data_IF_412125730935
#
_entry.id   IF_412125730935
#
_cell.length_a   1.000
_cell.length_b   1.000
_cell.length_c   1.000
_cell.angle_alpha   90.00
_cell.angle_beta   90.00
_cell.angle_gamma   90.00
#
_symmetry.space_group_name_H-M   'P 1'
#
loop_
_entity.id
_entity.type
_entity.pdbx_description
1 polymer ?
#
# COMPACT_ATOMS: atom_id res chain seq x y z
N UNK A 1 -65.18 23.98 69.89
CA UNK A 1 -64.27 24.84 69.06
C UNK A 1 -65.34 24.32 67.43
N UNK A 2 -65.91 25.88 66.99
CA UNK A 2 -66.53 25.98 65.98
C UNK A 2 -66.11 25.53 64.23
N UNK A 3 -65.66 24.64 64.07
CA UNK A 3 -64.80 24.17 62.74
C UNK A 3 -64.54 25.35 61.38
N UNK A 4 -65.99 25.26 61.34
CA UNK A 4 -66.30 26.06 59.91
C UNK A 4 -66.06 27.40 60.52
N UNK A 5 -65.93 28.22 61.55
CA UNK A 5 -65.75 29.73 61.84
C UNK A 5 -64.19 29.85 61.78
N UNK A 6 -63.60 29.08 62.63
CA UNK A 6 -61.55 28.84 61.68
C UNK A 6 -61.48 29.24 60.77
N UNK A 7 -61.96 28.37 60.00
CA UNK A 7 -61.45 28.40 58.68
C UNK A 7 -61.85 29.67 57.71
N UNK A 8 -63.31 30.78 58.71
CA UNK A 8 -63.55 31.86 57.83
C UNK A 8 -63.48 32.70 58.14
N UNK A 9 -62.30 33.32 59.79
CA UNK A 9 -62.46 34.40 60.19
C UNK A 9 -61.14 34.30 61.04
N UNK A 10 -60.33 33.35 60.90
CA UNK A 10 -59.22 33.26 61.43
C UNK A 10 -57.61 33.65 60.24
N UNK A 11 -56.62 34.46 60.94
CA UNK A 11 -55.85 34.79 60.06
C UNK A 11 -54.64 33.67 59.89
N UNK A 12 -54.61 33.27 60.98
CA UNK A 12 -53.79 31.49 60.88
C UNK A 12 -54.60 30.93 59.54
N UNK A 13 -55.83 31.09 59.55
CA UNK A 13 -56.37 29.63 58.35
C UNK A 13 -55.86 30.46 56.93
N UNK A 14 -55.95 31.54 56.97
CA UNK A 14 -55.46 32.15 55.09
C UNK A 14 -54.17 31.70 55.19
N UNK A 15 -53.65 31.94 56.10
CA UNK A 15 -51.97 31.27 56.09
C UNK A 15 -51.81 29.81 55.44
N UNK A 16 -52.44 29.27 56.30
CA UNK A 16 -52.72 27.36 56.33
C UNK A 16 -53.43 26.86 54.89
N UNK A 17 -54.25 28.09 54.26
CA UNK A 17 -55.37 27.59 52.92
C UNK A 17 -54.03 28.02 52.01
N UNK A 18 -53.15 29.12 51.89
CA UNK A 18 -52.33 29.55 51.27
C UNK A 18 -50.96 28.67 51.05
N UNK A 19 -50.59 27.95 52.27
CA UNK A 19 -49.68 26.74 52.29
C UNK A 19 -50.22 25.56 51.67
N UNK A 20 -51.25 24.99 51.76
CA UNK A 20 -51.71 24.01 51.66
C UNK A 20 -52.05 24.45 49.88
N UNK A 21 -52.03 25.48 49.56
CA UNK A 21 -52.11 26.10 47.92
C UNK A 21 -51.12 25.78 47.24
N UNK A 22 -49.93 26.25 47.78
CA UNK A 22 -48.60 26.13 47.66
C UNK A 22 -47.85 24.40 47.28
N UNK A 23 -48.09 24.03 48.59
CA UNK A 23 -47.77 22.60 48.48
C UNK A 23 -48.59 21.69 47.45
N UNK A 24 -49.71 22.35 47.04
CA UNK A 24 -50.36 21.37 45.94
C UNK A 24 -50.11 21.90 44.84
N UNK A 25 -49.99 23.02 44.74
CA UNK A 25 -49.08 23.56 43.44
C UNK A 25 -47.68 23.21 43.14
N UNK A 26 -47.07 23.44 43.78
CA UNK A 26 -45.68 22.44 43.88
C UNK A 26 -45.98 20.81 43.22
N UNK A 27 -46.79 20.00 44.12
CA UNK A 27 -47.18 18.98 43.82
C UNK A 27 -47.61 18.68 42.67
N UNK A 28 -48.63 19.75 41.74
CA UNK A 28 -49.16 19.90 40.47
C UNK A 28 -47.98 20.25 39.57
N UNK A 29 -46.88 20.66 39.88
CA UNK A 29 -46.03 21.11 38.93
C UNK A 29 -44.90 19.97 39.02
N UNK A 30 -44.56 19.43 40.07
CA UNK A 30 -43.75 18.30 40.09
C UNK A 30 -44.17 16.95 39.13
N UNK A 31 -45.67 16.81 39.56
CA UNK A 31 -46.17 15.81 38.85
C UNK A 31 -46.02 16.38 37.14
N UNK A 32 -46.41 17.16 36.83
CA UNK A 32 -46.54 17.88 35.14
C UNK A 32 -45.15 17.73 34.82
N UNK A 33 -43.95 17.90 35.66
CA UNK A 33 -42.74 18.29 35.14
C UNK A 33 -42.23 16.69 35.53
N UNK A 34 -42.41 15.13 35.65
CA UNK A 34 -42.01 14.56 36.24
C UNK A 34 -43.14 13.65 34.70
N UNK A 35 -44.21 13.40 34.23
CA UNK A 35 -44.66 12.93 33.61
C UNK A 35 -44.50 13.70 32.15
N UNK A 36 -43.72 14.97 32.14
CA UNK A 36 -43.50 15.53 30.66
C UNK A 36 -42.00 14.81 30.59
N UNK A 37 -40.71 14.39 31.38
CA UNK A 37 -39.47 13.81 31.54
C UNK A 37 -39.86 12.44 30.57
N UNK A 38 -40.61 11.87 31.66
CA UNK A 38 -41.43 10.62 31.35
C UNK A 38 -41.66 9.79 29.86
N UNK A 39 -42.42 11.00 29.15
CA UNK A 39 -42.84 10.56 28.03
C UNK A 39 -41.88 10.86 26.95
N UNK A 40 -41.28 11.99 27.16
CA UNK A 40 -40.18 12.82 26.57
C UNK A 40 -39.10 11.85 26.18
N UNK A 41 -38.37 11.26 27.64
CA UNK A 41 -37.43 10.49 27.62
C UNK A 41 -37.78 8.95 26.89
N UNK A 42 -39.08 8.51 27.01
CA UNK A 42 -39.25 7.19 26.28
C UNK A 42 -39.11 6.31 27.39
N UNK A 43 -38.67 6.67 29.02
CA UNK A 43 -38.67 5.69 29.94
C UNK A 43 -38.87 4.52 29.78
N UNK A 44 -37.99 3.46 29.81
CA UNK A 44 -38.49 2.38 29.17
C UNK A 44 -38.47 1.68 28.00
N UNK A 45 -37.91 2.23 26.78
CA UNK A 45 -38.43 1.84 25.47
C UNK A 45 -36.47 2.01 25.13
N UNK A 46 -36.19 0.65 25.44
CA UNK A 46 -34.76 -0.08 24.98
C UNK A 46 -35.14 -1.17 24.47
N UNK A 47 -33.91 -1.08 22.94
CA UNK A 47 -34.14 -2.02 22.23
C UNK A 47 -32.64 -3.15 22.38
N UNK A 48 -32.86 -4.28 22.09
CA UNK A 48 -31.32 -4.89 22.60
C UNK A 48 -31.00 -5.07 21.37
N UNK A 49 -29.57 -4.73 21.63
CA UNK A 49 -28.21 -5.05 20.59
C UNK A 49 -28.27 -6.79 20.17
N UNK A 50 -28.31 -6.47 19.66
CA UNK A 50 -28.18 -8.19 18.55
C UNK A 50 -26.75 -8.64 18.28
N UNK A 51 -26.32 -9.44 18.35
CA UNK A 51 -24.57 -9.92 18.04
C UNK A 51 -24.77 -9.84 16.19
N UNK A 52 -23.77 -8.98 15.96
CA UNK A 52 -23.45 -8.64 14.62
C UNK A 52 -21.64 -8.92 14.89
N UNK A 53 -21.07 -9.82 15.39
CA UNK A 53 -19.95 -10.23 15.29
C UNK A 53 -19.74 -11.39 14.13
N UNK A 54 -18.96 -11.32 13.55
CA UNK A 54 -18.85 -12.24 12.16
C UNK A 54 -19.81 -12.04 11.16
N UNK A 55 -20.42 -10.77 11.24
CA UNK A 55 -21.76 -11.03 10.25
C UNK A 55 -21.28 -9.63 8.97
N UNK A 56 -21.67 -9.51 7.62
CA UNK A 56 -21.46 -8.49 6.80
C UNK A 56 -22.24 -7.12 7.73
N UNK A 57 -21.95 -6.15 7.32
CA UNK A 57 -22.40 -4.32 7.22
C UNK A 57 -23.87 -4.97 6.95
N UNK A 58 -23.73 -5.16 5.93
CA UNK A 58 -25.20 -5.63 4.80
C UNK A 58 -26.27 -6.18 5.66
N UNK A 59 -25.83 -7.27 6.48
CA UNK A 59 -26.82 -7.74 7.16
C UNK A 59 -27.00 -7.01 8.50
N UNK A 60 -26.02 -6.69 9.19
CA UNK A 60 -26.40 -5.80 10.29
C UNK A 60 -27.25 -4.93 10.05
N UNK A 61 -27.09 -4.16 9.25
CA UNK A 61 -28.24 -3.11 8.86
C UNK A 61 -29.47 -3.66 8.89
N UNK A 62 -29.63 -4.70 8.30
CA UNK A 62 -31.36 -5.59 8.32
C UNK A 62 -31.87 -5.83 9.81
N UNK A 63 -30.31 -6.50 10.42
CA UNK A 63 -30.57 -7.08 12.03
C UNK A 63 -31.29 -5.63 13.08
N UNK A 64 -30.25 -4.64 12.63
CA UNK A 64 -30.36 -3.29 13.98
C UNK A 64 -32.07 -2.66 12.98
N UNK A 65 -31.81 -2.14 11.90
CA UNK A 65 -33.22 -1.90 11.15
C UNK A 65 -34.36 -2.28 11.47
N UNK A 66 -34.41 -4.07 11.90
CA UNK A 66 -35.68 -4.52 12.56
C UNK A 66 -35.89 -3.81 14.41
N UNK A 67 -34.75 -3.54 14.95
CA UNK A 67 -35.10 -3.23 16.24
C UNK A 67 -34.93 -1.62 16.40
N UNK A 68 -35.40 -0.84 14.92
CA UNK A 68 -35.25 0.55 15.57
C UNK A 68 -33.82 1.01 15.39
N UNK A 69 -32.89 0.54 15.13
CA UNK A 69 -31.38 0.94 15.84
C UNK A 69 -30.44 1.46 14.22
N UNK A 70 -29.55 1.66 14.62
CA UNK A 70 -29.12 1.93 13.22
C UNK A 70 -26.96 1.52 13.47
N UNK A 71 -26.58 1.20 12.62
CA UNK A 71 -24.64 1.31 13.04
C UNK A 71 -24.01 2.19 12.42
N UNK A 72 -22.70 2.22 12.96
CA UNK A 72 -21.98 3.52 12.17
C UNK A 72 -20.58 2.39 12.31
N UNK A 73 -19.55 2.54 10.92
CA UNK A 73 -18.51 1.92 11.07
C UNK A 73 -17.35 3.26 11.67
N UNK A 74 -16.77 2.81 12.59
CA UNK A 74 -15.73 4.19 13.45
C UNK A 74 -14.56 3.74 12.70
N UNK A 75 -14.23 2.39 12.53
CA UNK A 75 -12.84 1.89 12.85
C UNK A 75 -12.74 0.63 11.50
N UNK A 76 -11.44 0.00 10.75
CA UNK A 76 -11.46 -1.04 10.39
C UNK A 76 -9.85 -1.68 10.90
N UNK A 77 -9.65 -3.17 11.17
CA UNK A 77 -9.01 -3.47 11.11
C UNK A 77 -8.12 -4.29 10.17
N UNK A 78 -7.07 -4.84 10.05
CA UNK A 78 -6.94 -6.07 9.32
C UNK A 78 -6.01 -7.14 9.87
N UNK A 79 -6.79 -8.05 9.63
CA UNK A 79 -7.12 -9.91 10.65
C UNK A 79 -7.04 -10.53 8.76
N UNK A 80 -6.02 -11.21 8.99
CA UNK A 80 -5.62 -12.20 7.56
C UNK A 80 -6.92 -13.48 7.78
N UNK A 81 -7.17 -13.73 9.16
CA UNK A 81 -7.79 -15.04 9.57
C UNK A 81 -9.71 -14.61 9.38
N UNK A 82 -9.88 -13.44 9.02
CA UNK A 82 -11.19 -12.90 8.63
C UNK A 82 -11.55 -13.05 7.34
N UNK A 83 -12.94 -12.61 6.76
CA UNK A 83 -13.26 -12.38 5.35
C UNK A 83 -13.20 -10.94 5.62
N UNK A 84 -12.84 -10.68 4.34
CA UNK A 84 -13.39 -8.50 4.19
C UNK A 84 -13.92 -8.33 4.73
N UNK A 85 -14.40 -7.00 5.48
CA UNK A 85 -15.98 -6.29 5.69
C UNK A 85 -16.70 -6.59 6.80
N UNK A 86 -16.37 -8.26 7.34
CA UNK A 86 -17.01 -8.50 8.32
C UNK A 86 -16.50 -7.45 9.85
N UNK A 87 -17.62 -7.57 10.40
CA UNK A 87 -17.88 -7.06 11.59
C UNK A 87 -17.13 -8.19 13.26
N UNK A 88 -15.86 -7.18 13.18
CA UNK A 88 -14.76 -7.43 14.02
C UNK A 88 -15.22 -7.50 15.86
N UNK A 89 -15.39 -6.06 15.96
CA UNK A 89 -15.90 -5.74 16.97
C UNK A 89 -17.34 -4.43 16.66
N UNK A 90 -18.24 -5.16 18.15
CA UNK A 90 -19.08 -3.72 18.41
C UNK A 90 -19.25 -3.37 19.64
N UNK A 91 -19.91 -1.74 19.45
CA UNK A 91 -20.03 -1.35 20.58
C UNK A 91 -21.38 -0.66 20.77
N UNK A 92 -21.96 -0.81 21.69
CA UNK A 92 -22.31 -1.69 22.53
C UNK A 92 -22.34 -3.52 22.25
N UNK A 93 -21.63 -3.92 23.38
CA UNK A 93 -21.76 -5.56 22.96
C UNK A 93 -23.30 -5.99 22.88
N UNK A 94 -23.68 -6.99 22.33
CA UNK A 94 -24.84 -8.37 22.57
C UNK A 94 -25.44 -7.94 23.69
N UNK A 95 -26.72 -7.56 23.76
CA UNK A 95 -27.57 -8.01 24.66
C UNK A 95 -28.12 -6.66 25.64
N UNK A 96 -27.16 -5.79 25.34
CA UNK A 96 -27.03 -4.33 25.47
C UNK A 96 -28.45 -3.62 25.00
N UNK A 97 -28.69 -2.52 25.86
CA UNK A 97 -30.02 -2.05 25.69
C UNK A 97 -29.78 -0.65 25.35
N UNK A 98 -30.28 -0.14 23.90
CA UNK A 98 -30.14 1.12 23.10
C UNK A 98 -31.28 1.56 22.55
N UNK A 99 -31.59 3.24 23.30
CA UNK A 99 -32.78 3.94 22.60
C UNK A 99 -32.88 3.61 21.35
N UNK A 100 -33.99 3.98 20.86
CA UNK A 100 -34.35 3.89 19.15
C UNK A 100 -33.44 5.10 18.78
N UNK A 101 -33.03 4.81 16.92
CA UNK A 101 -32.06 5.76 16.27
C UNK A 101 -30.55 5.91 17.18
N UNK A 102 -30.17 5.17 18.13
CA UNK A 102 -29.06 4.92 18.25
C UNK A 102 -28.35 4.13 17.72
N UNK A 103 -27.09 4.88 17.29
CA UNK A 103 -26.00 3.91 16.49
C UNK A 103 -25.30 2.96 17.56
N UNK A 104 -25.15 1.52 16.53
CA UNK A 104 -24.10 0.35 17.71
C UNK A 104 -22.54 1.12 16.60
N UNK A 105 -21.42 0.88 17.12
CA UNK A 105 -20.38 1.25 16.62
C UNK A 105 -19.95 0.12 16.13
N UNK A 106 -19.04 0.23 14.71
CA UNK A 106 -18.53 -1.49 14.40
C UNK A 106 -17.42 -0.99 13.96
N UNK A 107 -16.47 -2.00 14.64
CA UNK A 107 -15.10 -2.11 13.65
C UNK A 107 -15.01 -3.85 13.05
N UNK A 108 -15.11 -2.85 11.59
CA UNK A 108 -14.94 -4.11 10.55
C UNK A 108 -13.35 -4.66 10.11
N UNK A 109 -13.64 -5.96 9.41
CA UNK A 109 -12.28 -5.99 9.01
C UNK A 109 -11.91 -5.37 7.43
N UNK A 110 -10.90 -5.19 7.49
CA UNK A 110 -10.86 -4.16 6.04
C UNK A 110 -11.00 -4.67 4.88
N UNK A 111 -11.75 -4.08 4.07
CA UNK A 111 -12.61 -4.28 2.90
C UNK A 111 -11.35 -4.81 2.07
N UNK A 112 -10.17 -4.95 2.18
CA UNK A 112 -8.78 -5.09 1.16
C UNK A 112 -7.90 -5.30 1.37
N UNK A 113 -6.40 -6.19 1.10
CA UNK A 113 -4.95 -6.11 1.76
C UNK A 113 -4.52 -4.48 1.73
N UNK A 114 -3.59 -4.87 2.86
CA UNK A 114 -2.80 -3.54 3.17
C UNK A 114 -2.15 -3.24 1.97
N UNK A 115 -1.93 -2.16 1.55
CA UNK A 115 -1.26 -1.76 0.60
C UNK A 115 0.30 -1.18 1.03
N UNK A 116 1.29 -2.09 0.90
CA UNK A 116 2.75 -0.95 1.32
C UNK A 116 3.49 -0.58 0.15
N UNK A 117 4.55 0.88 -0.32
CA UNK A 117 5.12 1.29 -1.28
C UNK A 117 6.23 0.11 -1.28
N UNK A 118 6.38 -0.21 -2.25
CA UNK A 118 7.73 -1.10 -3.02
C UNK A 118 9.09 -0.39 -2.62
N UNK A 119 9.87 -0.98 -1.67
CA UNK A 119 11.21 0.10 -1.22
C UNK A 119 12.14 0.06 -2.52
N UNK A 120 13.30 1.36 -2.58
CA UNK A 120 14.34 0.99 -3.65
C UNK A 120 15.05 0.38 -3.11
N UNK A 121 15.35 -0.61 -4.05
CA UNK A 121 15.93 -2.04 -4.37
C UNK A 121 16.95 -2.32 -4.99
N UNK A 122 16.79 -1.62 -5.85
CA UNK A 122 17.63 -1.60 -7.01
C UNK A 122 19.24 -0.60 -6.86
N UNK A 123 20.34 -1.24 -7.04
CA UNK A 123 21.50 -0.66 -6.88
C UNK A 123 22.03 -0.72 -5.18
N UNK A 124 21.31 -1.96 -4.47
CA UNK A 124 21.85 -2.64 -3.40
C UNK A 124 21.98 -4.13 -3.49
N UNK A 125 23.10 -4.64 -2.17
CA UNK A 125 22.86 -6.08 -2.24
C UNK A 125 21.93 -6.94 -2.45
N UNK A 126 21.89 -7.93 -2.78
CA UNK A 126 20.57 -9.00 -2.83
C UNK A 126 20.39 -8.84 -1.41
N UNK A 127 21.02 -9.07 -0.39
CA UNK A 127 20.78 -9.51 1.01
C UNK A 127 20.43 -8.12 1.40
N UNK A 128 20.89 -6.87 1.22
CA UNK A 128 19.55 -5.72 1.68
C UNK A 128 18.56 -5.34 0.80
N UNK A 129 18.51 -5.83 -0.04
CA UNK A 129 17.07 -5.78 -0.67
C UNK A 129 16.20 -6.85 -0.38
N UNK A 130 16.39 -8.22 0.15
CA UNK A 130 15.51 -8.97 1.09
C UNK A 130 15.24 -8.66 2.31
N UNK A 131 16.30 -7.77 2.69
CA UNK A 131 16.18 -7.47 4.06
C UNK A 131 15.13 -6.13 4.31
N UNK A 132 15.03 -5.16 2.95
CA UNK A 132 14.03 -4.12 2.74
C UNK A 132 12.65 -4.97 2.79
N UNK A 133 12.45 -5.52 1.77
CA UNK A 133 11.36 -6.17 1.41
C UNK A 133 10.61 -6.60 2.39
N UNK A 134 11.31 -7.75 3.25
CA UNK A 134 10.89 -8.25 3.78
C UNK A 134 10.50 -7.23 5.21
N UNK A 135 11.06 -6.20 5.60
CA UNK A 135 10.69 -5.44 6.76
C UNK A 135 9.31 -4.58 6.07
N UNK A 136 8.92 -4.64 4.82
CA UNK A 136 7.87 -3.62 4.10
C UNK A 136 7.00 -4.90 4.71
N UNK A 137 6.85 -6.25 4.54
CA UNK A 137 5.98 -6.76 4.46
C UNK A 137 5.75 -7.71 3.03
N UNK A 138 6.80 -7.26 2.30
CA UNK A 138 7.26 -7.99 1.03
C UNK A 138 7.59 -9.40 0.96
N UNK A 139 7.75 -9.74 -0.04
CA UNK A 139 8.50 -11.29 0.08
C UNK A 139 9.25 -11.06 -1.24
N UNK A 140 10.81 -11.74 -1.52
CA UNK A 140 11.41 -12.25 -2.34
C UNK A 140 10.87 -13.47 -2.84
N UNK A 141 10.13 -13.32 -4.59
CA UNK A 141 9.73 -14.62 -5.15
C UNK A 141 11.03 -15.17 -5.75
N UNK A 142 10.96 -15.16 -7.23
CA UNK A 142 12.33 -15.59 -8.11
C UNK A 142 13.45 -14.65 -8.44
N UNK A 143 14.44 -15.12 -7.69
CA UNK A 143 15.91 -14.78 -8.03
C UNK A 143 16.30 -14.64 -9.56
N UNK A 144 16.47 -14.30 -10.21
CA UNK A 144 17.08 -14.16 -11.61
C UNK A 144 18.72 -13.96 -11.85
N UNK A 145 19.68 -14.33 -12.15
CA UNK A 145 21.00 -14.08 -12.25
C UNK A 145 21.42 -13.82 -13.52
N UNK A 146 22.04 -12.35 -13.89
CA UNK A 146 22.35 -11.92 -15.30
C UNK A 146 23.50 -11.50 -15.14
N UNK A 147 24.80 -11.73 -16.23
CA UNK A 147 25.91 -11.28 -16.46
C UNK A 147 26.31 -10.02 -15.81
N UNK A 148 26.90 -9.80 -14.82
CA UNK A 148 27.41 -8.45 -14.39
C UNK A 148 28.39 -8.01 -13.83
N UNK A 149 29.49 -7.20 -14.28
CA UNK A 149 30.47 -7.24 -13.11
C UNK A 149 30.23 -7.07 -11.63
N UNK A 150 29.03 -6.66 -11.19
CA UNK A 150 28.61 -6.80 -9.82
C UNK A 150 28.40 -7.58 -9.11
N UNK A 151 29.14 -8.36 -8.36
CA UNK A 151 28.30 -9.80 -7.52
C UNK A 151 27.21 -9.47 -6.55
N UNK A 152 25.86 -10.23 -6.47
CA UNK A 152 24.86 -9.72 -5.60
C UNK A 152 24.04 -8.69 -5.56
N UNK A 153 24.69 -7.42 -6.84
CA UNK A 153 24.12 -6.39 -7.02
C UNK A 153 22.81 -6.71 -7.57
N UNK A 154 21.30 -5.84 -6.79
CA UNK A 154 20.30 -5.89 -7.85
C UNK A 154 20.30 -5.19 -8.68
N UNK A 155 19.97 -5.40 -9.74
CA UNK A 155 19.77 -4.62 -11.21
C UNK A 155 18.44 -4.39 -11.90
N UNK A 156 17.30 -5.09 -11.39
CA UNK A 156 15.80 -4.50 -11.55
C UNK A 156 15.77 -5.95 -10.85
N UNK A 157 14.06 -5.07 -10.92
CA UNK A 157 12.64 -5.77 -9.52
C UNK A 157 11.68 -5.67 -10.47
N UNK A 158 10.84 -6.54 -10.60
CA UNK A 158 9.95 -7.08 -10.92
C UNK A 158 8.69 -7.53 -10.70
N UNK A 159 7.25 -7.95 -11.24
CA UNK A 159 6.54 -8.39 -10.75
C UNK A 159 5.53 -8.59 -11.66
N UNK A 160 5.09 -10.34 -11.45
CA UNK A 160 4.21 -10.75 -12.79
C UNK A 160 5.26 -10.33 -13.56
N UNK A 161 6.26 -10.88 -13.78
CA UNK A 161 7.31 -10.22 -15.33
C UNK A 161 7.37 -8.91 -15.42
N UNK A 162 7.05 -8.39 -15.09
CA UNK A 162 6.91 -6.86 -15.35
C UNK A 162 7.95 -5.76 -14.28
N UNK A 163 8.62 -4.60 -15.41
CA UNK A 163 9.28 -4.04 -14.48
C UNK A 163 8.31 -3.31 -13.81
N UNK A 164 8.95 -2.79 -12.09
CA UNK A 164 8.05 -2.17 -11.65
C UNK A 164 9.30 -0.99 -10.54
N UNK A 165 8.49 0.18 -10.59
CA UNK A 165 9.31 1.75 -9.68
C UNK A 165 9.34 1.26 -8.41
N UNK A 166 9.86 1.65 -7.84
CA UNK A 166 10.17 2.15 -6.27
C UNK A 166 8.70 3.36 -6.03
N UNK A 167 8.32 2.84 -5.05
CA UNK A 167 7.32 3.80 -4.17
C UNK A 167 5.51 3.29 -4.77
N UNK A 168 5.80 1.79 -5.78
CA UNK A 168 4.32 1.49 -6.48
C UNK A 168 3.61 0.84 -5.02
N UNK A 169 2.77 0.92 -4.81
CA UNK A 169 1.79 0.26 -3.56
C UNK A 169 1.56 -0.91 -4.04
N UNK A 170 1.35 -2.25 -3.37
CA UNK A 170 2.01 -3.61 -3.56
C UNK A 170 1.01 -4.12 -2.43
N UNK A 171 0.60 -5.19 -2.43
CA UNK A 171 -0.51 -5.88 -1.56
C UNK A 171 -0.02 -6.80 -0.71
N UNK A 172 0.44 -6.28 0.13
CA UNK A 172 1.71 -6.90 1.64
C UNK A 172 1.09 -8.38 1.55
N UNK A 173 2.67 -9.29 1.46
CA UNK A 173 2.73 -10.34 1.71
C UNK A 173 2.89 -11.03 -0.09
N UNK A 174 2.04 -10.07 -1.13
CA UNK A 174 3.12 -10.41 -2.32
C UNK A 174 4.73 -10.33 -2.90
N UNK A 175 4.96 -11.21 -3.60
CA UNK A 175 6.07 -11.70 -3.84
C UNK A 175 6.67 -10.92 -5.28
N UNK A 176 7.94 -10.25 -4.94
CA UNK A 176 8.82 -9.38 -5.85
C UNK A 176 9.69 -10.27 -6.60
N UNK A 177 10.31 -10.09 -7.44
CA UNK A 177 10.94 -10.81 -8.31
C UNK A 177 12.26 -9.80 -8.50
N UNK A 178 13.47 -10.59 -8.62
CA UNK A 178 14.67 -9.74 -8.28
C UNK A 178 15.76 -10.48 -9.90
N UNK A 179 16.17 -9.21 -10.50
CA UNK A 179 17.35 -9.93 -10.96
C UNK A 179 18.78 -9.55 -10.36
N UNK A 180 19.62 -10.32 -10.43
CA UNK A 180 20.85 -9.86 -9.49
C UNK A 180 22.10 -10.00 -10.26
N UNK A 181 22.86 -9.79 -10.07
CA UNK A 181 24.61 -9.43 -11.11
C UNK A 181 25.47 -10.83 -10.49
N UNK A 182 25.56 -11.68 -11.47
CA UNK A 182 26.88 -13.02 -11.43
C UNK A 182 27.90 -12.52 -10.76
N UNK A 183 28.55 -11.28 -11.21
CA UNK A 183 29.75 -10.26 -11.12
C UNK A 183 31.04 -11.18 -11.91
N UNK A 184 31.83 -11.07 -11.88
CA UNK A 184 32.53 -11.34 -13.08
C UNK A 184 33.31 -13.32 -12.68
N UNK A 185 32.57 -13.84 -13.96
CA UNK A 185 32.39 -15.13 -14.13
C UNK A 185 34.04 -15.93 -13.58
N UNK A 186 34.31 -16.94 -13.61
CA UNK A 186 35.49 -17.74 -13.71
C UNK A 186 36.33 -18.27 -15.79
N UNK A 187 34.80 -18.10 -16.22
CA UNK A 187 34.77 -18.69 -17.72
C UNK A 187 35.06 -17.94 -18.38
N UNK A 188 36.24 -17.90 -19.49
CA UNK A 188 36.37 -16.89 -20.58
C UNK A 188 35.65 -17.20 -21.75
N UNK A 189 35.30 -16.24 -22.21
CA UNK A 189 34.14 -15.81 -23.10
C UNK A 189 34.63 -14.83 -24.24
N UNK A 190 34.63 -15.48 -25.97
CA UNK A 190 35.82 -14.25 -27.06
C UNK A 190 34.37 -13.21 -26.93
N UNK A 191 35.34 -11.89 -27.01
CA UNK A 191 34.70 -10.23 -27.07
C UNK A 191 34.06 -10.61 -28.41
N UNK A 192 32.41 -10.49 -28.83
CA UNK A 192 31.91 -10.28 -29.91
C UNK A 192 33.11 -9.21 -30.93
N UNK A 193 32.38 -9.20 -32.22
CA UNK A 193 32.52 -8.04 -33.23
C UNK A 193 31.40 -7.05 -33.00
N UNK A 194 31.08 -5.64 -32.41
CA UNK A 194 30.06 -4.97 -32.71
C UNK A 194 30.27 -3.80 -33.42
N UNK A 195 31.24 -4.02 -34.22
CA UNK A 195 32.09 -3.25 -35.26
C UNK A 195 30.50 -3.11 -36.61
N UNK A 196 29.88 -1.67 -36.69
CA UNK A 196 28.75 -1.54 -37.75
C UNK A 196 27.10 -2.13 -36.90
N UNK A 197 27.53 -2.65 -35.88
CA UNK A 197 25.91 -2.80 -35.14
C UNK A 197 25.36 -1.42 -34.62
N UNK A 198 24.06 -1.70 -34.41
CA UNK A 198 22.92 -0.21 -33.75
C UNK A 198 22.88 -0.57 -32.94
N UNK A 199 23.12 0.64 -32.05
CA UNK A 199 23.32 0.30 -30.82
C UNK A 199 21.97 -0.25 -29.66
N UNK A 200 21.02 -0.44 -30.42
CA UNK A 200 20.29 -1.09 -29.21
C UNK A 200 20.08 -2.77 -29.71
N UNK A 201 21.13 -2.96 -30.80
CA UNK A 201 21.44 -4.44 -30.75
C UNK A 201 22.28 -4.81 -30.18
N UNK A 202 23.33 -3.87 -29.45
CA UNK A 202 24.63 -4.25 -28.63
C UNK A 202 24.27 -5.06 -27.20
N UNK A 203 22.92 -4.54 -26.89
CA UNK A 203 22.95 -5.47 -25.55
C UNK A 203 22.44 -6.73 -25.50
N UNK A 204 21.77 -7.01 -26.39
CA UNK A 204 21.29 -8.19 -26.68
C UNK A 204 22.47 -9.29 -26.94
N UNK A 205 22.81 -8.85 -28.13
CA UNK A 205 24.24 -9.43 -28.55
C UNK A 205 25.51 -9.53 -27.17
N UNK A 206 25.92 -8.63 -26.53
CA UNK A 206 26.76 -8.76 -25.29
C UNK A 206 26.34 -10.12 -24.11
N UNK A 207 24.78 -9.57 -23.87
CA UNK A 207 24.58 -10.70 -22.53
C UNK A 207 23.59 -11.83 -23.27
N UNK A 208 24.05 -12.09 -24.86
CA UNK A 208 23.84 -13.51 -25.29
C UNK A 208 25.42 -14.10 -24.70
N UNK A 209 26.57 -13.06 -25.25
CA UNK A 209 27.63 -14.13 -25.05
C UNK A 209 28.01 -13.60 -23.76
N UNK A 210 27.33 -13.60 -22.58
CA UNK A 210 27.16 -13.32 -21.14
C UNK A 210 28.80 -12.01 -21.19
N UNK A 211 28.37 -10.85 -21.90
CA UNK A 211 28.98 -10.22 -21.50
C UNK A 211 28.12 -8.98 -21.06
N UNK A 212 28.48 -7.64 -20.50
CA UNK A 212 27.37 -6.43 -20.20
C UNK A 212 28.20 -5.44 -20.78
N UNK A 213 27.45 -4.74 -21.52
CA UNK A 213 27.53 -2.79 -21.96
C UNK A 213 28.50 -2.19 -20.97
N UNK A 214 29.28 -1.61 -20.79
CA UNK A 214 29.98 -0.58 -20.34
C UNK A 214 30.05 0.89 -20.28
N UNK A 215 30.71 1.63 -20.56
CA UNK A 215 30.69 3.21 -20.81
C UNK A 215 30.77 3.32 -22.17
N UNK A 216 28.98 4.05 -22.40
CA UNK A 216 28.73 4.08 -24.09
C UNK A 216 29.41 5.68 -23.97
N UNK A 217 30.21 5.96 -25.28
CA UNK A 217 30.53 7.01 -25.21
C UNK A 217 30.16 7.49 -26.51
N UNK A 218 29.49 9.17 -26.89
CA UNK A 218 29.13 9.23 -28.32
C UNK A 218 29.81 10.61 -28.57
N UNK A 219 30.37 10.12 -29.90
CA UNK A 219 31.74 11.14 -30.93
C UNK A 219 30.70 12.45 -30.94
N UNK A 220 29.36 12.65 -30.87
CA UNK A 220 28.51 13.45 -31.37
C UNK A 220 27.45 13.29 -30.69
N UNK A 221 27.27 13.65 -29.33
CA UNK A 221 26.04 13.53 -28.62
C UNK A 221 25.21 13.60 -29.35
N UNK A 222 23.92 12.52 -28.50
CA UNK A 222 22.18 12.72 -29.45
C UNK A 222 22.21 13.99 -28.78
N UNK A 223 21.14 14.56 -29.91
CA UNK A 223 20.06 15.61 -29.74
C UNK A 223 18.90 15.11 -29.82
N UNK A 224 18.38 13.96 -29.41
CA UNK A 224 16.91 13.60 -29.34
C UNK A 224 17.39 11.65 -29.24
N UNK A 225 16.33 11.20 -28.73
CA UNK A 225 16.24 9.70 -28.64
C UNK A 225 15.89 8.76 -29.49
N UNK A 226 15.75 9.36 -30.85
CA UNK A 226 15.30 8.67 -32.50
C UNK A 226 16.78 8.70 -33.11
N UNK A 227 18.02 9.19 -32.53
CA UNK A 227 18.72 8.91 -33.03
C UNK A 227 19.54 7.45 -33.50
N UNK A 228 19.68 7.21 -34.94
CA UNK A 228 20.55 5.96 -34.71
C UNK A 228 21.64 6.40 -34.99
N UNK A 229 22.72 5.20 -34.01
CA UNK A 229 24.05 5.63 -33.97
C UNK A 229 24.48 3.83 -34.40
N UNK A 230 25.64 3.72 -34.84
CA UNK A 230 26.53 2.50 -34.95
C UNK A 230 27.58 2.73 -34.34
N UNK A 231 28.22 1.34 -33.73
CA UNK A 231 29.45 1.23 -33.04
C UNK A 231 30.32 1.18 -33.97
N UNK A 232 31.70 2.38 -33.32
CA UNK A 232 32.64 1.93 -35.06
C UNK A 232 33.94 1.91 -33.68
N UNK A 233 33.60 1.42 -33.00
CA UNK A 233 35.00 0.96 -31.59
C UNK A 233 34.46 0.55 -30.40
N UNK A 234 35.17 -0.47 -29.87
CA UNK A 234 34.87 -1.09 -28.37
C UNK A 234 35.92 -1.44 -27.46
N UNK A 235 35.93 -1.51 -26.73
CA UNK A 235 37.02 -1.96 -25.63
C UNK A 235 36.23 -2.86 -24.78
N UNK A 236 37.42 -4.09 -24.22
CA UNK A 236 38.26 -4.69 -24.99
C UNK A 236 37.83 -5.04 -26.63
N UNK A 237 38.66 -5.08 -27.35
CA UNK A 237 39.15 -5.68 -28.89
C UNK A 237 38.13 -6.64 -29.30
N UNK A 238 37.44 -7.06 -30.74
CA UNK A 238 37.08 -8.53 -30.89
C UNK A 238 38.13 -9.77 -30.99
N UNK A 239 37.22 -10.66 -30.36
CA UNK A 239 38.01 -11.85 -30.89
C UNK A 239 38.66 -11.92 -29.53
N UNK A 240 39.27 -11.15 -28.07
CA UNK A 240 40.23 -10.89 -27.08
C UNK A 240 39.30 -11.78 -26.21
N UNK A 241 39.92 -13.23 -25.12
CA UNK A 241 38.85 -13.99 -23.92
C UNK A 241 38.88 -12.99 -23.09
N UNK A 242 38.10 -12.93 -22.50
CA UNK A 242 37.79 -12.18 -21.56
C UNK A 242 36.66 -12.78 -20.31
N UNK A 243 36.62 -13.19 -18.91
CA UNK A 243 35.77 -13.51 -18.29
C UNK A 243 34.84 -13.35 -18.43
N UNK A 244 33.54 -14.50 -18.84
CA UNK A 244 32.32 -13.56 -18.45
C UNK A 244 31.85 -12.35 -17.46
N UNK A 245 30.70 -11.93 -17.34
CA UNK A 245 30.02 -10.47 -16.90
C UNK A 245 31.87 -9.73 -17.36
N UNK A 246 32.17 -9.57 -17.74
CA UNK A 246 33.30 -8.11 -18.08
C UNK A 246 32.30 -7.60 -19.34
N UNK A 247 32.22 -6.08 -19.06
CA UNK A 247 32.35 -4.74 -19.17
C UNK A 247 32.57 -4.44 -20.52
N UNK A 248 32.36 -4.55 -21.75
CA UNK A 248 32.63 -3.80 -22.99
C UNK A 248 32.52 -2.03 -23.07
N UNK A 249 33.18 -1.38 -22.46
CA UNK A 249 32.99 0.02 -23.51
C UNK A 249 32.86 0.11 -25.22
N UNK A 250 32.01 0.85 -25.41
CA UNK A 250 31.92 1.16 -26.94
C UNK A 250 31.81 2.54 -27.43
N UNK A 251 31.99 2.95 -28.61
CA UNK A 251 31.99 3.78 -29.47
C UNK A 251 31.01 4.42 -30.41
N UNK A 252 30.08 5.07 -30.14
CA UNK A 252 28.60 5.27 -30.76
C UNK A 252 29.19 6.23 -32.27
N UNK A 253 29.09 6.33 -33.47
CA UNK A 253 28.65 7.28 -34.78
C UNK A 253 27.78 7.29 -35.09
N UNK A 254 27.78 8.30 -35.61
CA UNK A 254 26.14 8.62 -37.21
C UNK A 254 27.08 8.45 -38.14
N UNK A 255 28.92 8.49 -38.27
CA UNK A 255 29.47 8.37 -39.66
C UNK A 255 29.62 7.30 -39.83
N UNK A 256 28.82 6.50 -41.00
CA UNK A 256 29.19 5.03 -40.91
C UNK A 256 30.87 5.36 -41.66
N UNK A 257 31.53 5.94 -42.53
CA UNK A 257 32.91 5.95 -42.43
C UNK A 257 34.23 5.45 -41.77
N UNK A 258 33.67 6.14 -40.07
CA UNK A 258 34.50 5.54 -39.31
C UNK A 258 34.71 3.93 -39.07
N UNK A 259 33.69 3.26 -39.20
CA UNK A 259 33.42 1.94 -39.06
C UNK A 259 34.52 1.27 -39.85
N UNK A 260 34.41 1.74 -41.31
CA UNK A 260 35.06 1.26 -42.25
C UNK A 260 37.00 1.32 -42.58
N UNK A 261 37.69 3.16 -41.51
CA UNK A 261 38.57 3.45 -41.24
C UNK A 261 39.05 2.21 -40.07
N UNK A 262 38.29 1.70 -38.86
CA UNK A 262 38.34 1.17 -38.13
C UNK A 262 39.12 -0.58 -38.40
N UNK A 263 38.23 -0.74 -39.05
CA UNK A 263 38.45 -2.04 -39.93
C UNK A 263 39.53 -2.28 -40.98
N UNK A 264 40.16 -1.53 -41.47
CA UNK A 264 41.18 -0.96 -42.19
C UNK A 264 42.71 -0.91 -41.40
N UNK A 265 42.20 -0.34 -39.84
CA UNK A 265 43.17 0.13 -39.14
C UNK A 265 43.75 -1.61 -38.34
N UNK A 266 42.76 -2.19 -37.84
CA UNK A 266 42.72 -3.48 -37.72
C UNK A 266 43.29 -4.42 -38.28
N UNK A 267 42.93 -4.70 -39.54
CA UNK A 267 43.84 -5.37 -40.31
C UNK A 267 45.32 -5.31 -40.93
N UNK A 268 45.52 -4.18 -41.01
CA UNK A 268 46.93 -3.80 -41.00
C UNK A 268 48.08 -4.70 -39.73
N UNK A 269 47.28 -4.23 -38.82
CA UNK A 269 48.17 -4.99 -37.63
C UNK A 269 48.25 -6.61 -37.86
N UNK A 270 47.74 -7.15 -37.78
CA UNK A 270 47.54 -8.80 -38.68
C UNK A 270 48.75 -9.23 -39.47
N UNK A 271 49.60 -7.99 -40.05
CA UNK A 271 50.70 -8.29 -41.24
C UNK A 271 52.08 -8.34 -40.66
N UNK A 272 51.92 -7.82 -39.58
CA UNK A 272 53.26 -8.16 -38.37
C UNK A 272 53.79 -9.56 -37.98
#
# INVERSE_FOLDING_TARGET
MDFKRFWKESWTALVIRNVLLALLAVFIISYITLSFIDKYTRHGEAEVVPDLKGRYTEEADILLAAQGLRYEVIDSTYDRTQPFGVIVEQTPPEGSFLKKGRPVYLIINAKSIRQVPLPDVRDVSFRQADAMLKATGLKVGNVTYEPSEFKDLVLDVRKDAQPIKPGTRIPEGSTIDLIVGQGIGTENVVVPDLAGLPATEVRNVLLSSLLVVGAVNYDVPPTNDNEEYMVYLQEPQAGTQVPSGTRIDIWLSKDSSKVTQQEKASSEDDFF
#
